data_IF_172293926282
#
_entry.id   IF_172293926282
#
_cell.length_a   1.000
_cell.length_b   1.000
_cell.length_c   1.000
_cell.angle_alpha   90.00
_cell.angle_beta   90.00
_cell.angle_gamma   90.00
#
_symmetry.space_group_name_H-M   'P 1'
#
loop_
_entity.id
_entity.type
_entity.pdbx_description
1 polymer ?
#
# COMPACT_ATOMS: atom_id res chain seq x y z
N UNK A 1 16.08 3.18 33.14
CA UNK A 1 16.23 3.42 31.86
C UNK A 1 15.04 2.81 31.22
N UNK A 2 13.97 2.94 30.55
CA UNK A 2 13.05 2.26 29.84
C UNK A 2 13.51 1.53 28.56
N UNK A 3 13.87 0.64 28.65
CA UNK A 3 14.46 -0.41 27.62
C UNK A 3 13.26 -0.18 25.93
N UNK A 4 12.85 0.57 26.40
CA UNK A 4 11.80 0.79 24.69
C UNK A 4 12.01 2.42 24.70
N UNK A 5 12.64 3.12 25.42
CA UNK A 5 12.87 4.50 24.33
C UNK A 5 14.58 4.01 24.39
N UNK A 6 15.34 3.28 24.74
CA UNK A 6 16.61 2.79 24.14
C UNK A 6 16.27 2.61 22.74
N UNK A 7 14.98 1.06 22.18
CA UNK A 7 15.05 0.72 21.58
C UNK A 7 14.53 1.76 20.51
N UNK A 8 13.77 2.49 20.64
CA UNK A 8 13.20 3.12 19.64
C UNK A 8 14.23 4.52 19.73
N UNK A 9 15.39 4.78 20.20
CA UNK A 9 16.12 5.82 19.88
C UNK A 9 17.14 5.04 19.41
N UNK A 10 17.88 3.85 19.37
CA UNK A 10 18.44 2.76 18.16
C UNK A 10 17.77 2.96 17.05
N UNK A 11 16.31 2.72 16.71
CA UNK A 11 16.17 2.39 15.52
C UNK A 11 15.53 3.76 14.79
N UNK A 12 15.42 4.74 15.15
CA UNK A 12 15.63 6.14 14.88
C UNK A 12 16.77 6.30 14.38
N UNK A 13 17.56 6.09 14.82
CA UNK A 13 19.38 6.25 15.30
C UNK A 13 19.65 5.67 13.39
N UNK A 14 19.39 4.69 13.30
CA UNK A 14 19.84 3.23 12.48
C UNK A 14 19.01 3.92 10.79
N UNK A 15 17.32 4.29 11.12
CA UNK A 15 16.67 4.73 10.10
C UNK A 15 17.68 6.10 9.78
N UNK A 16 18.16 7.23 10.17
CA UNK A 16 18.51 8.25 9.91
C UNK A 16 19.66 8.08 9.22
N UNK A 17 20.94 7.46 9.61
CA UNK A 17 21.70 6.71 8.99
C UNK A 17 21.50 6.05 7.59
N UNK A 18 20.39 4.96 7.55
CA UNK A 18 20.26 4.55 6.68
C UNK A 18 19.96 5.74 5.34
N UNK A 19 18.96 6.07 5.65
CA UNK A 19 18.71 7.50 4.75
C UNK A 19 19.84 7.95 4.26
N UNK A 20 20.85 8.61 5.40
CA UNK A 20 21.91 9.50 4.73
C UNK A 20 23.01 9.00 4.04
N UNK A 21 23.17 7.23 4.35
CA UNK A 21 24.30 6.86 3.39
C UNK A 21 23.37 6.46 2.11
N UNK A 22 22.23 6.45 2.12
CA UNK A 22 21.37 6.15 0.97
C UNK A 22 21.12 7.25 -0.26
N UNK A 23 21.27 8.79 0.45
CA UNK A 23 21.53 9.95 -0.27
C UNK A 23 22.10 10.16 -1.34
N UNK A 24 22.13 8.91 -2.56
CA UNK A 24 22.41 8.96 -3.90
C UNK A 24 21.53 9.60 -4.26
N UNK A 25 21.87 10.68 -4.49
CA UNK A 25 20.92 11.34 -5.65
C UNK A 25 20.65 10.87 -7.20
N UNK A 26 19.75 10.14 -7.73
CA UNK A 26 19.91 9.84 -9.11
C UNK A 26 18.74 10.76 -9.42
N UNK A 27 18.82 11.02 -10.39
CA UNK A 27 18.36 12.22 -11.63
C UNK A 27 17.47 10.92 -12.56
N UNK A 28 15.81 11.20 -12.23
CA UNK A 28 14.60 10.69 -13.02
C UNK A 28 14.28 11.76 -14.21
N UNK A 29 14.61 10.70 -15.17
CA UNK A 29 13.91 12.18 -16.34
C UNK A 29 12.84 11.61 -16.97
N UNK A 30 12.01 11.95 -17.03
CA UNK A 30 10.50 11.73 -16.82
C UNK A 30 9.76 12.31 -17.99
N UNK A 31 10.08 11.91 -19.62
CA UNK A 31 9.55 12.76 -20.86
C UNK A 31 10.00 13.78 -21.21
N UNK A 32 9.37 15.41 -19.95
CA UNK A 32 10.00 16.13 -20.21
C UNK A 32 10.25 16.75 -18.68
N UNK A 33 10.35 15.78 -17.78
CA UNK A 33 10.52 16.48 -16.51
C UNK A 33 11.62 16.01 -16.04
N UNK A 34 12.62 16.51 -15.55
CA UNK A 34 14.01 16.27 -15.05
C UNK A 34 13.56 16.44 -13.26
N UNK A 35 13.57 15.11 -12.43
CA UNK A 35 13.18 15.38 -11.15
C UNK A 35 14.65 14.93 -10.13
N UNK A 36 15.16 15.34 -9.64
CA UNK A 36 16.27 15.14 -8.78
C UNK A 36 16.16 14.79 -7.14
N UNK A 37 15.87 13.36 -7.20
CA UNK A 37 15.68 13.02 -6.03
C UNK A 37 16.34 11.89 -5.46
N UNK A 38 16.36 11.69 -3.68
CA UNK A 38 17.89 10.50 -3.48
C UNK A 38 17.13 9.30 -3.99
N UNK A 39 17.85 7.95 -4.11
CA UNK A 39 17.42 6.61 -4.70
C UNK A 39 16.61 6.03 -3.40
N UNK A 40 16.88 6.51 -2.22
CA UNK A 40 15.94 5.47 -1.05
C UNK A 40 14.17 6.23 -1.61
N UNK A 41 14.45 7.49 -1.46
CA UNK A 41 13.01 8.21 -1.60
C UNK A 41 12.25 7.74 -2.82
N UNK A 42 13.07 7.51 -4.09
CA UNK A 42 12.05 7.09 -5.39
C UNK A 42 11.90 5.60 -4.84
N UNK A 43 12.35 4.54 -4.36
CA UNK A 43 12.05 3.13 -4.01
C UNK A 43 11.06 3.06 -2.89
N UNK A 44 11.33 3.95 -2.04
CA UNK A 44 10.29 4.13 -1.09
C UNK A 44 8.62 4.29 -1.60
N UNK A 45 8.90 5.51 -2.51
CA UNK A 45 7.41 6.41 -3.02
C UNK A 45 6.78 5.07 -3.99
N UNK A 46 7.76 4.55 -5.00
CA UNK A 46 7.74 3.36 -5.54
C UNK A 46 6.90 2.28 -4.86
N UNK A 47 7.14 1.64 -4.13
CA UNK A 47 6.72 0.57 -3.69
C UNK A 47 5.56 0.85 -2.55
N UNK A 48 5.19 2.07 -2.23
CA UNK A 48 4.77 2.51 -1.59
C UNK A 48 3.05 2.70 -2.99
N UNK A 49 3.32 3.26 -3.23
CA UNK A 49 2.56 3.40 -4.62
C UNK A 49 1.95 1.96 -5.54
N UNK A 50 2.99 1.05 -5.38
CA UNK A 50 2.39 -0.49 -6.12
C UNK A 50 1.78 -0.56 -4.94
N UNK A 51 1.89 -0.72 -3.77
CA UNK A 51 1.12 -1.44 -2.51
C UNK A 51 -0.36 -0.66 -1.92
N UNK A 52 -0.20 0.59 -2.14
CA UNK A 52 -2.02 1.33 -2.59
C UNK A 52 -2.39 0.54 -3.63
N UNK A 53 -1.65 0.85 -4.69
CA UNK A 53 -2.48 -0.02 -6.09
C UNK A 53 -3.10 -1.11 -5.70
N UNK A 54 -2.06 -2.01 -5.78
CA UNK A 54 -2.36 -3.52 -4.98
C UNK A 54 -3.69 -4.07 -4.08
N UNK A 55 -3.73 -2.98 -3.10
CA UNK A 55 -4.51 -2.61 -1.84
C UNK A 55 -5.73 -2.19 -2.75
N UNK A 56 -6.11 -0.97 -3.38
CA UNK A 56 -7.10 -0.95 -4.10
C UNK A 56 -7.74 -1.85 -5.26
N UNK A 57 -6.86 -2.62 -6.07
CA UNK A 57 -7.25 -3.57 -6.93
C UNK A 57 -7.86 -4.69 -5.93
N UNK A 58 -7.44 -5.50 -5.48
CA UNK A 58 -7.79 -5.90 -4.17
C UNK A 58 -9.30 -5.95 -3.65
N UNK A 59 -9.19 -4.81 -2.93
CA UNK A 59 -10.41 -3.79 -2.39
C UNK A 59 -11.91 -3.98 -3.41
N UNK A 60 -11.31 -3.89 -5.22
CA UNK A 60 -12.50 -3.63 -5.48
C UNK A 60 -12.72 -5.32 -6.48
N UNK A 61 -11.88 -6.00 -6.53
CA UNK A 61 -12.05 -7.48 -6.74
C UNK A 61 -13.01 -8.24 -5.68
N UNK A 62 -12.64 -8.02 -4.57
CA UNK A 62 -13.13 -8.30 -3.43
C UNK A 62 -14.80 -7.76 -3.56
N UNK A 63 -14.99 -6.55 -3.75
CA UNK A 63 -16.79 -6.02 -3.88
C UNK A 63 -17.40 -6.48 -5.15
N UNK A 64 -16.90 -7.31 -6.25
CA UNK A 64 -17.50 -8.50 -7.30
C UNK A 64 -17.75 -9.22 -6.79
N UNK A 65 -17.31 -10.08 -5.78
CA UNK A 65 -17.25 -11.22 -5.63
C UNK A 65 -19.16 -11.45 -4.33
N UNK A 66 -19.11 -10.10 -4.09
CA UNK A 66 -20.08 -10.28 -3.12
C UNK A 66 -22.09 -10.35 -4.01
N UNK A 67 -21.83 -10.35 -5.15
CA UNK A 67 -23.04 -9.99 -5.90
C UNK A 67 -23.25 -10.53 -6.20
N UNK A 68 -22.16 -11.62 -7.13
CA UNK A 68 -22.31 -13.07 -7.53
C UNK A 68 -22.61 -13.87 -6.95
N UNK A 69 -22.55 -14.22 -6.03
CA UNK A 69 -23.10 -15.63 -4.88
C UNK A 69 -24.75 -15.05 -4.30
N UNK A 70 -25.08 -13.82 -4.74
CA UNK A 70 -26.86 -13.86 -4.32
C UNK A 70 -28.03 -14.92 -4.52
N UNK A 71 -28.16 -16.02 -3.71
CA UNK A 71 -28.94 -17.26 -4.51
C UNK A 71 -30.00 -16.90 -5.01
N UNK A 72 -30.35 -17.23 -5.94
CA UNK A 72 -31.54 -16.83 -6.42
C UNK A 72 -32.77 -17.94 -5.71
N UNK A 73 -33.01 -17.72 -4.21
CA UNK A 73 -33.40 -18.66 -3.22
C UNK A 73 -34.52 -17.76 -2.54
N UNK A 74 -34.80 -16.56 -2.95
CA UNK A 74 -36.39 -16.05 -2.12
C UNK A 74 -37.09 -15.57 -3.12
N UNK A 75 -37.47 -16.45 -3.79
CA UNK A 75 -38.23 -16.41 -5.17
C UNK A 75 -39.36 -17.70 -5.27
N UNK A 76 -39.05 -18.75 -4.69
CA UNK A 76 -39.66 -20.00 -4.70
C UNK A 76 -40.11 -20.55 -3.60
N UNK A 77 -39.97 -19.85 -2.30
CA UNK A 77 -40.81 -20.21 -1.31
C UNK A 77 -41.85 -19.40 -0.47
N UNK A 78 -42.59 -18.66 -1.34
CA UNK A 78 -43.96 -18.52 -1.14
C UNK A 78 -44.85 -19.38 -1.39
N UNK A 79 -45.60 -20.08 -0.70
CA UNK A 79 -46.84 -20.94 -1.14
C UNK A 79 -47.96 -20.23 -1.83
N UNK A 80 -48.49 -20.42 -2.68
CA UNK A 80 -49.41 -20.07 -3.12
C UNK A 80 -50.61 -20.11 -2.23
N UNK A 81 -50.80 -18.44 -1.90
CA UNK A 81 -52.11 -18.63 -0.63
C UNK A 81 -53.28 -18.85 -1.65
N UNK A 82 -53.39 -20.49 -1.88
CA UNK A 82 -55.35 -20.54 -2.47
C UNK A 82 -55.58 -21.24 -1.02
#
# INVERSE_FOLDING_TARGET
MNAKIISILTLIILVVIFITQNVTVVEVNLFFWQITISRALLIFITLLIGFLLGWFIKSYLNYKKTQTDKPIENDVSKPDAF
#
